data_IF_347896964815
#
_entry.id   IF_347896964815
#
_cell.length_a   1.000
_cell.length_b   1.000
_cell.length_c   1.000
_cell.angle_alpha   90.00
_cell.angle_beta   90.00
_cell.angle_gamma   90.00
#
_symmetry.space_group_name_H-M   'P 1'
#
loop_
_entity.id
_entity.type
_entity.pdbx_description
1 polymer ?
#
# COMPACT_ATOMS: atom_id res chain seq x y z
N UNK A 1 -9.54 27.19 -13.79
CA UNK A 1 -9.87 26.46 -12.97
C UNK A 1 -8.98 25.72 -12.73
N UNK A 2 -8.23 25.86 -11.07
CA UNK A 2 -7.31 24.61 -11.00
C UNK A 2 -8.20 23.61 -9.81
N UNK A 3 -7.82 22.33 -10.25
CA UNK A 3 -9.22 21.29 -9.24
C UNK A 3 -7.78 20.32 -8.87
N UNK A 4 -7.87 20.09 -7.82
CA UNK A 4 -7.19 19.52 -6.79
C UNK A 4 -7.76 18.20 -6.13
N UNK A 5 -7.13 16.73 -6.29
CA UNK A 5 -7.61 15.85 -5.57
C UNK A 5 -6.56 15.00 -4.62
N UNK A 6 -7.16 14.14 -3.61
CA UNK A 6 -6.07 13.43 -2.75
C UNK A 6 -5.33 12.57 -3.36
N UNK A 7 -4.18 12.46 -2.59
CA UNK A 7 -3.15 11.50 -3.28
C UNK A 7 -3.08 10.26 -3.51
N UNK A 8 -3.90 9.70 -3.08
CA UNK A 8 -4.41 8.20 -3.10
C UNK A 8 -5.86 7.88 -3.78
N UNK A 9 -6.68 9.32 -3.71
CA UNK A 9 -7.64 9.11 -4.82
C UNK A 9 -7.04 9.29 -6.45
N UNK A 10 -6.18 9.70 -6.68
CA UNK A 10 -5.70 9.89 -8.07
C UNK A 10 -4.84 8.67 -8.07
N UNK A 11 -4.43 7.54 -7.37
CA UNK A 11 -3.84 6.67 -7.56
C UNK A 11 -5.06 5.28 -7.85
N UNK A 12 -6.07 5.63 -6.91
CA UNK A 12 -7.26 4.70 -7.17
C UNK A 12 -7.93 5.03 -8.41
N UNK A 13 -7.76 6.41 -9.10
CA UNK A 13 -8.86 6.74 -10.71
C UNK A 13 -7.64 6.30 -11.32
N UNK A 14 -6.40 6.30 -10.98
CA UNK A 14 -5.62 5.59 -13.02
C UNK A 14 -5.42 4.29 -12.28
N UNK A 15 -5.64 3.68 -11.36
CA UNK A 15 -6.14 1.79 -11.12
C UNK A 15 -7.47 1.73 -11.91
N UNK A 16 -8.01 2.38 -11.65
CA UNK A 16 -9.73 1.95 -11.84
C UNK A 16 -10.16 2.51 -13.51
N UNK A 17 -10.29 3.27 -13.17
CA UNK A 17 -10.92 3.86 -14.44
C UNK A 17 -10.30 3.56 -16.04
N UNK A 18 -9.00 3.23 -16.27
CA UNK A 18 -8.51 2.61 -17.35
C UNK A 18 -8.64 0.81 -17.35
N UNK A 19 -8.70 0.20 -16.11
CA UNK A 19 -9.54 -1.02 -15.94
C UNK A 19 -10.56 -1.45 -16.64
N UNK A 20 -10.79 -3.25 -16.81
CA UNK A 20 -11.66 -3.34 -17.92
C UNK A 20 -13.21 -3.76 -16.61
N UNK A 21 -12.48 -3.05 -15.39
CA UNK A 21 -13.92 -3.88 -14.71
C UNK A 21 -15.02 -2.49 -14.23
N UNK A 22 -16.00 -2.63 -14.24
CA UNK A 22 -16.99 -1.67 -13.89
C UNK A 22 -17.40 -2.18 -11.96
N UNK A 23 -16.82 -2.87 -11.08
CA UNK A 23 -17.02 -3.16 -10.00
C UNK A 23 -15.46 -3.57 -9.79
N UNK A 24 -14.85 -2.84 -8.63
CA UNK A 24 -13.59 -3.33 -8.12
C UNK A 24 -12.96 -3.19 -6.87
N UNK A 25 -12.39 -4.04 -5.91
CA UNK A 25 -11.78 -3.27 -4.64
C UNK A 25 -10.14 -2.70 -5.84
N UNK A 26 -10.08 -1.33 -4.98
CA UNK A 26 -8.60 -0.80 -5.39
C UNK A 26 -7.79 -0.55 -4.67
N UNK A 27 -6.86 -1.47 -3.96
CA UNK A 27 -5.38 -1.01 -2.74
C UNK A 27 -4.60 -0.16 -3.37
N UNK A 28 -4.43 0.69 -2.40
CA UNK A 28 -2.98 1.94 -2.79
C UNK A 28 -2.12 1.42 -1.53
N UNK A 29 -0.88 1.14 -1.68
CA UNK A 29 0.01 0.86 -0.38
C UNK A 29 1.43 1.90 -1.26
N UNK A 30 1.50 2.69 -0.20
CA UNK A 30 2.31 3.53 -0.29
C UNK A 30 3.27 4.17 0.46
N UNK A 31 4.32 4.71 0.38
CA UNK A 31 5.38 5.20 1.28
C UNK A 31 4.58 6.10 2.51
N UNK A 32 4.35 7.42 1.96
CA UNK A 32 3.51 8.28 2.49
C UNK A 32 2.95 9.47 1.66
N UNK A 33 1.71 8.62 1.19
CA UNK A 33 0.70 9.98 0.16
C UNK A 33 0.19 10.98 0.81
N UNK A 34 0.86 11.84 0.89
CA UNK A 34 0.01 13.28 1.88
C UNK A 34 0.23 12.35 3.25
N UNK A 35 -1.22 12.48 3.97
CA UNK A 35 -1.12 11.65 5.32
C UNK A 35 -2.00 10.55 5.14
N UNK A 36 -1.82 9.49 3.97
CA UNK A 36 -2.37 8.36 3.69
C UNK A 36 -0.77 7.65 3.12
N UNK A 37 -0.68 6.31 3.88
CA UNK A 37 0.11 5.58 3.98
C UNK A 37 -0.64 4.12 3.11
N UNK A 38 -1.54 3.80 3.38
CA UNK A 38 -2.39 2.88 2.90
C UNK A 38 -3.72 3.33 2.18
N UNK A 39 -4.71 2.97 1.62
CA UNK A 39 -6.02 2.75 1.51
C UNK A 39 -6.72 1.81 0.53
N UNK A 40 -8.24 1.53 1.15
CA UNK A 40 -8.98 0.94 0.03
C UNK A 40 -10.49 1.60 -0.51
N UNK A 41 -10.17 1.42 -1.95
CA UNK A 41 -11.14 2.19 -2.22
C UNK A 41 -11.93 1.47 -3.31
N UNK A 42 -13.31 1.40 -3.05
CA UNK A 42 -14.73 0.43 -3.99
C UNK A 42 -14.54 1.40 -5.40
N UNK A 43 -14.44 0.79 -6.48
CA UNK A 43 -15.24 1.32 -7.78
C UNK A 43 -16.37 0.69 -8.28
N UNK A 44 -17.51 1.31 -8.70
CA UNK A 44 -18.41 1.20 -9.26
C UNK A 44 -18.98 2.15 -10.23
N UNK A 45 -18.83 1.45 -11.31
CA UNK A 45 -19.35 2.41 -12.42
C UNK A 45 -18.35 3.39 -13.07
N UNK A 46 -18.47 4.90 -12.81
CA UNK A 46 -18.19 5.76 -12.59
C UNK A 46 -17.56 6.58 -11.40
N UNK A 47 -18.11 5.70 -10.23
CA UNK A 47 -17.91 6.22 -8.71
C UNK A 47 -16.72 5.46 -7.78
N UNK A 48 -15.68 6.61 -7.43
CA UNK A 48 -14.38 5.80 -6.50
C UNK A 48 -15.25 6.20 -5.19
N UNK A 49 -15.29 5.18 -4.16
CA UNK A 49 -15.64 5.46 -2.84
C UNK A 49 -14.50 5.09 -1.62
N UNK A 50 -14.06 5.81 -1.36
CA UNK A 50 -12.88 5.58 0.08
C UNK A 50 -13.54 4.60 0.92
N UNK A 51 -13.32 3.21 1.41
CA UNK A 51 -13.65 2.58 2.51
C UNK A 51 -12.66 2.18 3.42
N UNK A 52 -11.25 2.70 3.30
CA UNK A 52 -10.35 2.46 4.51
C UNK A 52 -9.08 3.68 3.97
N UNK A 53 -8.69 4.10 5.07
CA UNK A 53 -7.83 4.73 4.98
C UNK A 53 -6.45 4.69 6.79
N UNK A 54 -5.67 4.32 6.16
CA UNK A 54 -4.33 3.36 7.07
C UNK A 54 -3.15 5.17 6.76
N UNK A 55 -3.80 5.55 7.97
CA UNK A 55 -2.14 6.88 8.01
C UNK A 55 -1.19 6.74 8.54
N UNK A 56 -0.30 7.09 8.48
CA UNK A 56 1.11 7.58 8.92
C UNK A 56 1.07 7.96 10.41
N UNK A 57 2.13 7.45 11.25
CA UNK A 57 3.19 6.42 10.59
C UNK A 57 2.92 4.65 10.28
N UNK A 58 1.98 4.51 9.95
CA UNK A 58 2.27 2.79 9.93
C UNK A 58 1.64 2.88 8.54
N UNK A 59 3.15 2.92 7.63
CA UNK A 59 3.16 2.11 5.94
C UNK A 59 4.01 0.86 6.09
N UNK A 60 3.33 0.53 5.14
CA UNK A 60 4.32 -0.76 4.52
C UNK A 60 5.70 -0.71 3.75
N UNK A 61 5.51 0.44 2.93
CA UNK A 61 5.95 1.07 1.93
C UNK A 61 7.67 1.66 3.00
N UNK A 62 7.17 2.34 3.94
CA UNK A 62 8.47 2.93 4.63
C UNK A 62 9.19 1.60 5.51
N UNK A 63 8.07 0.79 5.55
CA UNK A 63 8.68 -0.09 6.58
C UNK A 63 9.74 -1.00 5.33
N UNK A 64 9.28 -1.50 4.11
CA UNK A 64 10.62 -1.73 3.16
C UNK A 64 11.33 -0.94 2.94
N UNK A 65 11.14 0.58 2.77
CA UNK A 65 12.60 1.51 2.71
C UNK A 65 13.62 1.46 4.37
N UNK A 66 12.64 1.05 5.21
CA UNK A 66 14.01 1.16 6.26
C UNK A 66 14.71 0.14 6.43
N UNK A 67 13.88 -1.15 5.82
CA UNK A 67 15.00 -2.49 5.37
C UNK A 67 15.64 -2.57 4.68
N UNK A 68 15.42 -1.47 3.44
CA UNK A 68 16.34 -1.36 2.62
C UNK A 68 17.53 -0.54 3.01
N UNK A 69 17.10 0.42 3.22
CA UNK A 69 18.68 1.19 3.91
C UNK A 69 18.90 0.48 5.30
N UNK A 70 19.04 -0.09 6.14
CA UNK A 70 19.15 -1.57 7.12
C UNK A 70 20.27 -1.68 6.86
N UNK A 71 20.17 -2.77 5.09
CA UNK A 71 21.07 -3.39 4.26
C UNK A 71 22.16 -2.67 3.62
N UNK A 72 22.12 -1.36 3.71
CA UNK A 72 23.14 -0.56 3.37
C UNK A 72 22.66 0.05 1.71
N UNK A 73 21.29 -0.19 1.42
CA UNK A 73 20.78 0.76 0.11
C UNK A 73 20.41 2.04 0.14
N UNK A 74 20.44 2.79 -0.83
CA UNK A 74 20.02 4.21 -0.63
C UNK A 74 18.84 4.16 -0.57
N UNK A 75 17.59 4.49 -0.15
CA UNK A 75 16.12 4.86 0.17
C UNK A 75 15.58 5.35 -0.86
N UNK A 76 14.58 5.23 -1.61
CA UNK A 76 14.17 5.79 -2.94
C UNK A 76 14.63 5.28 -3.93
N UNK A 77 15.58 4.74 -4.33
CA UNK A 77 16.61 3.92 -5.15
C UNK A 77 17.44 3.08 -5.46
N UNK A 78 16.97 2.36 -4.14
CA UNK A 78 17.47 0.74 -3.57
C UNK A 78 16.33 -0.52 -3.77
N UNK A 79 15.39 0.23 -3.45
CA UNK A 79 13.84 -0.73 -2.93
C UNK A 79 14.00 -2.09 -4.38
N UNK A 80 14.43 -1.67 -5.19
CA UNK A 80 14.07 -3.16 -6.70
C UNK A 80 15.49 -3.74 -5.97
N UNK A 81 16.59 -3.41 -5.69
CA UNK A 81 17.64 -4.22 -5.07
C UNK A 81 17.64 -4.99 -4.42
N UNK A 82 16.76 -4.45 -3.60
CA UNK A 82 16.56 -5.23 -1.65
C UNK A 82 15.50 -6.44 -2.76
N UNK A 83 14.48 -6.05 -3.61
CA UNK A 83 13.97 -7.15 -4.44
C UNK A 83 14.75 -8.22 -4.98
N UNK A 84 15.92 -7.98 -5.30
CA UNK A 84 16.26 -8.54 -6.79
C UNK A 84 17.27 -9.29 -5.44
N UNK A 85 17.90 -9.27 -4.53
CA UNK A 85 18.73 -9.86 -3.67
C UNK A 85 17.92 -10.84 -2.85
N UNK A 86 16.53 -10.56 -2.39
CA UNK A 86 15.50 -11.42 -1.43
C UNK A 86 15.89 -12.69 -2.37
N UNK A 87 15.92 -13.40 -3.48
CA UNK A 87 15.81 -14.72 -3.79
C UNK A 87 16.82 -15.67 -3.35
N UNK A 88 17.97 -14.88 -3.16
CA UNK A 88 19.20 -15.26 -2.93
C UNK A 88 19.42 -16.08 -1.18
N UNK A 89 18.56 -15.30 -0.69
CA UNK A 89 18.61 -15.71 1.23
C UNK A 89 17.58 -16.55 1.51
N UNK A 90 17.46 -16.99 2.72
CA UNK A 90 16.55 -17.64 3.52
C UNK A 90 15.33 -17.09 4.70
N UNK A 91 13.96 -17.37 4.60
CA UNK A 91 13.38 -16.53 5.10
C UNK A 91 13.23 -16.43 6.53
N UNK A 92 14.59 -16.72 7.22
CA UNK A 92 14.51 -16.93 9.02
C UNK A 92 13.63 -15.93 9.60
N UNK A 93 13.63 -14.48 9.39
CA UNK A 93 13.06 -13.67 9.72
C UNK A 93 11.12 -13.49 9.61
N UNK A 94 11.05 -14.29 8.70
CA UNK A 94 9.81 -13.89 8.44
C UNK A 94 8.44 -13.98 9.57
N UNK A 95 8.36 -15.19 10.50
CA UNK A 95 7.85 -14.80 11.65
C UNK A 95 7.71 -13.87 12.65
N UNK A 96 9.49 -13.74 12.91
CA UNK A 96 9.72 -12.50 13.71
C UNK A 96 8.84 -10.74 13.10
N UNK A 97 8.95 -10.71 11.73
CA UNK A 97 8.47 -9.67 11.07
C UNK A 97 7.24 -9.76 11.18
N UNK A 98 6.24 -10.94 10.61
CA UNK A 98 4.87 -10.70 11.01
C UNK A 98 4.40 -10.74 12.68
N UNK A 99 4.97 -11.01 13.46
CA UNK A 99 4.68 -10.75 14.79
C UNK A 99 5.03 -9.40 15.39
N UNK A 100 6.23 -8.83 15.29
CA UNK A 100 6.58 -7.90 15.61
C UNK A 100 6.46 -6.37 14.81
N UNK A 101 5.89 -6.23 13.60
CA UNK A 101 6.06 -5.30 13.00
C UNK A 101 4.79 -5.27 11.97
N UNK A 102 4.13 -6.18 11.63
CA UNK A 102 3.23 -6.67 10.87
C UNK A 102 1.79 -6.50 11.68
N UNK A 103 0.98 -5.76 12.17
CA UNK A 103 -0.37 -5.99 12.36
C UNK A 103 -1.78 -6.57 10.95
N UNK A 104 -1.58 -7.94 10.58
CA UNK A 104 -2.31 -8.30 9.18
C UNK A 104 -3.74 -8.07 9.60
N UNK A 105 -4.52 -7.69 10.52
CA UNK A 105 -5.85 -7.44 11.39
C UNK A 105 -6.48 -6.19 10.87
N UNK A 106 -5.27 -5.01 11.12
CA UNK A 106 -5.75 -3.77 10.65
C UNK A 106 -5.52 -3.65 9.20
N UNK A 107 -4.65 -4.70 8.03
CA UNK A 107 -4.71 -4.25 6.68
C UNK A 107 -6.05 -5.16 6.02
N UNK A 108 -6.41 -6.24 7.07
CA UNK A 108 -7.84 -6.88 6.53
C UNK A 108 -8.89 -6.81 7.74
N UNK A 109 -9.57 -6.11 7.98
CA UNK A 109 -10.68 -5.53 8.83
C UNK A 109 -11.75 -6.60 8.02
N UNK A 110 -12.55 -6.76 9.04
CA UNK A 110 -13.86 -7.96 8.54
C UNK A 110 -14.56 -6.58 7.86
N UNK A 111 -14.79 -5.37 8.18
CA UNK A 111 -15.44 -4.41 7.49
C UNK A 111 -15.06 -4.44 6.21
N UNK A 112 -13.41 -4.55 5.72
CA UNK A 112 -13.73 -4.65 4.12
C UNK A 112 -14.22 -6.04 3.89
N UNK A 113 -13.94 -7.10 4.22
CA UNK A 113 -14.47 -8.24 3.75
C UNK A 113 -16.07 -8.59 3.72
N UNK A 114 -17.00 -7.72 4.35
CA UNK A 114 -18.23 -7.88 4.56
C UNK A 114 -18.82 -6.23 3.33
N UNK A 115 -18.23 -6.06 2.54
CA UNK A 115 -18.71 -4.63 1.92
C UNK A 115 -18.17 -5.18 0.39
N UNK A 116 -16.98 -5.62 0.08
CA UNK A 116 -16.95 -6.22 -0.85
C UNK A 116 -17.94 -7.79 -1.50
#
# INVERSE_FOLDING_TARGET
>A
ELLFSEHHQRHAASAFYPSPYNNAAVLILDAVGEWNASSIHVGQDSKLTPLYEGKFPHSLGMLYSAVTNYIGFKVNSGEYKLMGLAPYGEPKYKSLILDKLLDIKLLVTKQVIEKV
#
